data_IF_027449882166
#
_entry.id   IF_027449882166
#
_cell.length_a   1.000
_cell.length_b   1.000
_cell.length_c   1.000
_cell.angle_alpha   90.00
_cell.angle_beta   90.00
_cell.angle_gamma   90.00
#
_symmetry.space_group_name_H-M   'P 1'
#
loop_
_entity.id
_entity.type
_entity.pdbx_description
1 polymer ?
#
# COMPACT_ATOMS: atom_id res chain seq x y z
N UNK A 1 27.12 -39.94 24.76
CA UNK A 1 26.18 -40.62 24.89
C UNK A 1 24.64 -40.50 23.61
N UNK A 2 24.33 -41.41 22.92
CA UNK A 2 23.57 -41.09 21.79
C UNK A 2 21.72 -41.68 22.33
N UNK A 3 20.95 -40.38 22.27
CA UNK A 3 19.57 -40.92 23.12
C UNK A 3 18.62 -40.57 21.37
N UNK A 4 18.23 -41.76 20.65
CA UNK A 4 17.40 -41.97 19.95
C UNK A 4 16.10 -42.09 20.32
N UNK A 5 15.34 -41.13 19.91
CA UNK A 5 14.00 -40.73 20.19
C UNK A 5 12.42 -41.78 18.63
N UNK A 6 12.60 -42.85 19.29
CA UNK A 6 11.21 -43.59 18.19
C UNK A 6 10.04 -42.96 18.56
N UNK A 7 9.91 -42.51 17.09
CA UNK A 7 8.49 -42.19 17.09
C UNK A 7 7.30 -42.75 16.27
N UNK A 8 6.84 -44.08 17.00
CA UNK A 8 5.94 -45.11 16.39
C UNK A 8 4.39 -44.37 15.71
N UNK A 9 4.43 -44.58 14.76
CA UNK A 9 3.17 -44.29 14.09
C UNK A 9 1.92 -44.77 13.82
N UNK A 10 0.71 -44.46 14.96
CA UNK A 10 -0.17 -45.49 15.08
C UNK A 10 -1.43 -44.83 13.83
N UNK A 11 -1.48 -46.51 13.02
CA UNK A 11 -2.37 -46.16 12.21
C UNK A 11 -3.99 -45.87 12.98
N UNK A 12 -4.33 -44.91 12.78
CA UNK A 12 -6.06 -44.55 12.93
C UNK A 12 -6.83 -44.43 11.68
N UNK A 13 -7.69 -45.72 11.02
CA UNK A 13 -8.70 -45.72 10.46
C UNK A 13 -9.75 -44.87 10.94
N UNK A 14 -10.00 -43.97 10.74
CA UNK A 14 -11.10 -42.98 10.56
C UNK A 14 -12.19 -43.44 9.53
N UNK A 15 -13.22 -44.02 9.40
CA UNK A 15 -14.07 -43.36 8.50
C UNK A 15 -14.98 -42.53 8.47
N UNK A 16 -15.23 -41.24 7.82
CA UNK A 16 -16.13 -40.50 7.87
C UNK A 16 -17.03 -40.40 6.59
N UNK A 17 -18.09 -40.70 7.12
CA UNK A 17 -19.12 -40.91 6.31
C UNK A 17 -19.36 -38.92 6.26
N UNK A 18 -19.35 -38.32 5.03
CA UNK A 18 -19.97 -36.96 4.61
C UNK A 18 -21.46 -36.37 4.66
N UNK A 19 -22.27 -36.48 5.05
CA UNK A 19 -23.55 -36.04 3.60
C UNK A 19 -22.97 -34.83 3.32
N UNK A 20 -23.90 -35.07 2.21
CA UNK A 20 -23.71 -33.70 1.22
C UNK A 20 -24.73 -32.84 1.07
N UNK A 21 -24.19 -31.96 2.01
CA UNK A 21 -25.05 -30.63 2.45
C UNK A 21 -24.73 -29.89 1.15
N UNK A 22 -25.41 -30.03 -0.24
CA UNK A 22 -25.47 -28.76 -1.61
C UNK A 22 -25.78 -27.25 -0.56
N UNK A 23 -24.80 -26.71 -0.01
CA UNK A 23 -25.08 -25.13 0.05
C UNK A 23 -24.82 -24.72 -1.12
N UNK A 24 -25.86 -24.24 -1.47
CA UNK A 24 -25.49 -22.66 -2.76
C UNK A 24 -24.59 -21.85 -2.54
N UNK A 25 -23.22 -21.76 -2.83
CA UNK A 25 -22.46 -20.71 -3.00
C UNK A 25 -22.67 -19.38 -3.82
N UNK A 26 -23.71 -18.59 -3.28
CA UNK A 26 -23.95 -17.24 -3.57
C UNK A 26 -22.35 -16.22 -4.13
N UNK A 27 -21.90 -16.67 -5.39
CA UNK A 27 -20.64 -15.85 -5.77
C UNK A 27 -20.91 -14.38 -6.23
N UNK A 28 -20.83 -13.31 -4.68
CA UNK A 28 -21.09 -12.47 -5.15
C UNK A 28 -19.42 -12.13 -5.49
N UNK A 29 -19.91 -11.19 -6.91
CA UNK A 29 -18.48 -10.82 -7.28
C UNK A 29 -17.70 -9.87 -6.72
N UNK A 30 -16.84 -9.93 -6.43
CA UNK A 30 -15.91 -8.71 -5.72
C UNK A 30 -15.48 -7.97 -7.22
N UNK A 31 -15.75 -6.44 -6.61
CA UNK A 31 -15.42 -5.65 -7.75
C UNK A 31 -13.81 -5.26 -7.08
N UNK A 32 -12.80 -5.96 -8.16
CA UNK A 32 -11.93 -5.42 -7.98
C UNK A 32 -11.61 -4.34 -8.59
N UNK A 33 -11.12 -3.01 -7.42
CA UNK A 33 -10.83 -2.09 -7.83
C UNK A 33 -9.71 -2.29 -8.70
N UNK A 34 -10.00 -2.39 -10.08
CA UNK A 34 -8.81 -2.14 -10.74
C UNK A 34 -8.27 -0.87 -10.76
N UNK A 35 -7.27 -0.65 -9.89
CA UNK A 35 -6.78 0.54 -10.07
C UNK A 35 -5.69 0.96 -11.74
N UNK A 36 -6.87 1.72 -12.37
CA UNK A 36 -6.31 2.22 -13.58
C UNK A 36 -4.95 2.39 -13.56
N UNK A 37 -4.03 1.93 -14.34
CA UNK A 37 -2.59 2.78 -14.69
C UNK A 37 -2.85 4.04 -14.68
N UNK A 38 -2.15 5.06 -14.09
CA UNK A 38 -2.09 5.92 -14.77
C UNK A 38 -0.89 6.45 -15.17
N UNK A 39 -1.38 7.49 -16.54
CA UNK A 39 -0.17 7.24 -17.23
C UNK A 39 0.47 8.39 -16.70
N UNK A 40 1.92 8.50 -17.08
CA UNK A 40 2.98 8.86 -16.65
C UNK A 40 3.27 9.94 -16.75
N UNK A 41 2.35 10.93 -15.73
CA UNK A 41 3.01 12.02 -15.19
C UNK A 41 3.70 11.92 -14.00
N UNK A 42 4.07 11.03 -13.48
CA UNK A 42 5.03 11.28 -11.98
C UNK A 42 4.34 11.75 -11.36
N UNK A 43 3.11 11.60 -10.95
CA UNK A 43 1.88 12.27 -10.13
C UNK A 43 1.07 10.81 -9.41
N UNK A 44 0.97 10.28 -8.78
CA UNK A 44 -0.02 9.85 -7.98
C UNK A 44 -1.14 10.34 -7.57
N UNK A 45 -2.57 10.09 -7.72
CA UNK A 45 -3.68 10.62 -6.96
C UNK A 45 -4.37 9.59 -6.27
N UNK A 46 -4.35 9.75 -5.06
CA UNK A 46 -5.13 8.35 -4.40
C UNK A 46 -6.95 9.43 -4.10
N UNK A 47 -7.60 8.66 -4.20
CA UNK A 47 -9.41 9.49 -4.76
C UNK A 47 -10.08 7.95 -3.90
N UNK A 48 -11.05 8.59 -3.13
CA UNK A 48 -12.23 7.68 -2.42
C UNK A 48 -13.17 7.65 -3.58
N UNK A 49 -13.73 6.56 -4.32
CA UNK A 49 -14.87 6.91 -4.89
C UNK A 49 -16.18 6.26 -4.09
N UNK A 50 -17.02 6.71 -4.28
CA UNK A 50 -18.29 6.22 -3.66
C UNK A 50 -18.88 6.66 -2.20
N UNK A 51 -17.69 7.72 -1.91
CA UNK A 51 -18.29 8.15 -0.57
C UNK A 51 -18.53 9.67 -0.09
N UNK A 52 -19.69 9.84 0.80
CA UNK A 52 -20.67 11.25 0.28
C UNK A 52 -19.00 12.50 0.15
N UNK A 53 -18.25 12.40 1.50
CA UNK A 53 -17.27 13.54 0.65
C UNK A 53 -15.81 12.49 0.47
N UNK A 54 -14.96 13.46 -0.29
CA UNK A 54 -13.87 13.34 -0.98
C UNK A 54 -12.40 14.20 -0.48
N UNK A 55 -11.48 13.17 -0.39
CA UNK A 55 -10.00 14.21 -0.59
C UNK A 55 -9.09 13.91 -1.82
N UNK A 56 -8.54 15.11 -2.08
CA UNK A 56 -7.25 14.14 -3.16
C UNK A 56 -6.02 14.17 -1.98
N UNK A 57 -5.25 13.05 -2.29
CA UNK A 57 -3.77 12.74 -1.43
C UNK A 57 -2.76 12.55 -2.98
N UNK A 58 -2.21 13.41 -2.85
CA UNK A 58 -1.42 13.24 -4.45
C UNK A 58 0.18 12.90 -3.92
N UNK A 59 0.75 11.78 -4.60
CA UNK A 59 2.39 11.14 -4.40
C UNK A 59 3.46 12.02 -5.25
N UNK A 60 4.53 12.30 -5.12
CA UNK A 60 5.58 12.58 -5.97
C UNK A 60 6.16 11.69 -5.97
N UNK A 61 7.11 11.97 -7.50
CA UNK A 61 8.16 10.63 -8.11
C UNK A 61 9.16 10.76 -6.32
N UNK A 62 9.48 9.52 -6.23
CA UNK A 62 10.93 9.56 -5.29
C UNK A 62 11.77 10.49 -5.89
N UNK A 63 12.63 10.89 -4.85
CA UNK A 63 13.42 11.84 -4.99
C UNK A 63 14.82 12.49 -4.31
N UNK A 64 16.02 12.87 -4.74
CA UNK A 64 16.90 12.94 -3.58
C UNK A 64 17.34 14.66 -3.86
N UNK A 65 17.23 15.23 -2.37
CA UNK A 65 17.69 16.73 -1.85
C UNK A 65 19.27 17.40 -2.56
N UNK A 66 19.73 16.19 -2.54
CA UNK A 66 21.19 16.21 -3.12
C UNK A 66 21.52 15.20 -4.25
N UNK A 67 22.12 15.38 -5.04
CA UNK A 67 22.49 14.14 -6.15
C UNK A 67 23.71 13.37 -5.18
N UNK A 68 23.31 11.67 -5.06
CA UNK A 68 23.87 10.86 -4.26
C UNK A 68 23.24 10.71 -2.50
N UNK A 69 22.24 11.32 -2.34
CA UNK A 69 22.09 12.11 -0.85
C UNK A 69 20.98 10.61 -0.39
N UNK A 70 20.13 10.64 0.27
CA UNK A 70 19.13 9.49 0.71
C UNK A 70 18.25 9.98 -0.32
N UNK A 71 17.36 9.35 -0.10
CA UNK A 71 16.42 8.70 -1.14
C UNK A 71 14.63 8.84 -0.09
N UNK A 72 13.55 9.70 -0.66
CA UNK A 72 12.50 10.18 -0.14
C UNK A 72 11.36 9.79 -1.08
N UNK A 73 10.67 9.26 -0.24
CA UNK A 73 9.00 9.37 -0.68
C UNK A 73 8.20 10.86 0.11
N UNK A 74 7.38 11.36 -1.03
CA UNK A 74 6.37 12.35 -0.56
C UNK A 74 4.79 12.20 -1.18
N UNK A 75 4.01 12.82 -0.17
CA UNK A 75 2.65 13.21 -0.78
C UNK A 75 2.26 14.00 0.13
N UNK A 76 0.90 14.78 -0.17
CA UNK A 76 0.46 16.38 0.21
C UNK A 76 -1.07 16.09 -0.42
N UNK A 77 -1.86 17.05 0.47
CA UNK A 77 -3.35 17.02 0.07
C UNK A 77 -3.41 18.22 -0.84
N UNK A 78 -4.26 17.61 -2.19
CA UNK A 78 -4.68 18.64 -3.06
C UNK A 78 -5.73 19.39 -3.39
N UNK A 79 -6.60 19.10 -2.24
CA UNK A 79 -8.52 19.53 -2.29
C UNK A 79 -9.18 18.50 -1.92
N UNK A 80 -10.17 18.90 -0.86
CA UNK A 80 -11.34 17.78 -0.11
C UNK A 80 -12.82 18.77 -1.26
N UNK A 81 -13.86 17.61 -0.66
CA UNK A 81 -14.97 18.08 -0.93
C UNK A 81 -15.37 19.38 0.33
N UNK A 82 -16.79 19.84 -0.39
CA UNK A 82 -17.74 20.88 0.54
C UNK A 82 -19.35 19.79 0.91
N UNK A 83 -19.45 19.17 1.74
CA UNK A 83 -18.49 19.56 2.85
C UNK A 83 -16.96 18.62 3.08
N UNK A 84 -16.26 18.94 3.61
CA UNK A 84 -15.30 18.42 4.14
C UNK A 84 -15.25 16.87 5.07
N UNK A 85 -14.31 15.85 4.74
CA UNK A 85 -14.18 15.03 5.59
C UNK A 85 -14.02 15.69 7.00
N UNK A 86 -14.30 14.75 8.60
CA UNK A 86 -14.29 15.05 9.89
C UNK A 86 -12.71 14.84 9.72
N UNK A 87 -11.83 13.70 9.40
CA UNK A 87 -11.01 13.10 9.49
C UNK A 87 -10.49 12.32 8.12
N UNK A 88 -8.72 12.65 7.80
CA UNK A 88 -8.10 11.93 7.18
C UNK A 88 -7.19 10.96 7.58
N UNK A 89 -6.47 10.09 6.99
CA UNK A 89 -5.58 9.16 7.12
C UNK A 89 -4.59 8.94 6.07
N UNK A 90 -3.56 9.67 5.79
CA UNK A 90 -3.06 9.26 4.22
C UNK A 90 -1.49 8.47 4.90
N UNK A 91 -1.16 7.82 3.84
CA UNK A 91 0.20 6.90 4.34
C UNK A 91 1.02 7.47 2.73
N UNK A 92 2.49 6.92 2.86
CA UNK A 92 3.00 7.56 1.87
C UNK A 92 4.50 6.31 2.04
N UNK A 93 4.21 5.34 1.02
CA UNK A 93 4.65 4.36 1.12
C UNK A 93 6.21 4.82 -0.29
N UNK A 94 7.81 4.49 0.16
CA UNK A 94 8.81 4.40 -0.30
C UNK A 94 8.71 2.95 -0.84
N UNK A 95 8.63 2.53 -2.35
CA UNK A 95 8.51 1.33 -2.70
C UNK A 95 9.76 1.29 -3.39
N UNK A 96 10.11 -0.49 -3.58
CA UNK A 96 11.68 -0.71 -4.38
C UNK A 96 10.84 -1.69 -5.09
N UNK A 97 11.40 -1.71 -6.33
CA UNK A 97 10.96 -3.47 -6.92
C UNK A 97 11.97 -4.22 -6.81
N UNK A 98 11.04 -5.36 -6.15
CA UNK A 98 12.17 -6.44 -6.12
C UNK A 98 12.05 -7.28 -7.24
N UNK A 99 13.07 -8.44 -7.35
CA UNK A 99 12.81 -9.27 -8.63
C UNK A 99 11.74 -10.60 -8.14
N UNK A 100 11.05 -10.63 -9.47
CA UNK A 100 10.15 -11.34 -9.68
C UNK A 100 8.48 -10.77 -9.56
N UNK A 101 8.95 -9.08 -9.71
CA UNK A 101 7.93 -8.75 -10.05
C UNK A 101 6.72 -7.84 -8.93
N UNK A 102 7.27 -7.92 -7.88
CA UNK A 102 6.82 -7.12 -6.73
C UNK A 102 7.21 -6.23 -6.16
N UNK A 103 6.36 -5.13 -5.47
CA UNK A 103 6.87 -4.12 -4.59
C UNK A 103 7.09 -3.98 -3.43
N UNK A 104 8.40 -3.58 -2.79
CA UNK A 104 8.41 -3.65 -1.54
C UNK A 104 8.40 -2.12 -0.42
N UNK A 105 7.65 -2.20 0.32
CA UNK A 105 7.93 -0.87 1.41
C UNK A 105 9.11 -1.34 1.84
N UNK A 106 9.94 0.03 1.71
CA UNK A 106 11.74 0.17 2.02
C UNK A 106 11.38 1.22 2.86
N UNK A 107 10.52 2.51 2.74
CA UNK A 107 10.22 3.74 3.92
C UNK A 107 8.71 3.72 3.98
N UNK A 108 8.61 4.08 5.20
CA UNK A 108 6.77 4.21 5.51
C UNK A 108 6.52 5.27 5.88
N UNK A 109 5.93 6.39 6.01
CA UNK A 109 4.63 7.34 7.05
C UNK A 109 3.41 7.25 6.55
N UNK A 110 3.05 7.65 8.15
CA UNK A 110 1.35 7.55 8.02
C UNK A 110 1.60 8.79 9.02
N UNK A 111 0.23 9.56 8.44
CA UNK A 111 -0.73 10.64 9.28
C UNK A 111 -1.38 10.70 10.76
N UNK A 112 -1.47 9.31 10.69
CA UNK A 112 -3.21 8.74 11.69
C UNK A 112 -3.68 9.82 10.99
N UNK A 113 -4.62 9.36 12.14
CA UNK A 113 -6.79 10.02 11.67
C UNK A 113 -6.20 11.33 12.17
N UNK A 114 -6.26 12.68 11.40
CA UNK A 114 -5.77 14.09 11.85
C UNK A 114 -6.71 14.75 10.58
N UNK A 115 -6.62 16.37 10.83
CA UNK A 115 -6.76 17.17 9.15
C UNK A 115 -6.51 16.90 8.36
N UNK A 116 -7.66 16.98 7.36
CA UNK A 116 -7.32 16.17 6.08
C UNK A 116 -6.50 17.62 4.74
N UNK A 117 -5.40 18.03 5.85
CA UNK A 117 -4.42 18.49 5.43
C UNK A 117 -2.98 18.63 6.05
N UNK A 118 -1.51 18.85 5.12
CA UNK A 118 -0.50 18.59 5.10
C UNK A 118 0.49 17.87 4.40
N UNK A 119 1.42 17.92 4.16
CA UNK A 119 2.63 17.32 3.33
C UNK A 119 3.42 15.93 4.71
N UNK A 120 3.44 14.92 3.92
CA UNK A 120 4.25 13.45 4.80
C UNK A 120 5.14 13.53 3.66
N UNK A 121 6.34 12.89 4.66
CA UNK A 121 7.50 12.61 4.10
C UNK A 121 8.10 11.31 5.01
N UNK A 122 8.52 10.57 3.97
CA UNK A 122 8.91 9.33 4.24
C UNK A 122 10.19 9.46 5.05
N UNK A 123 10.86 8.58 5.95
CA UNK A 123 12.24 8.95 6.52
C UNK A 123 13.28 8.83 5.53
N UNK A 124 14.33 9.12 5.47
CA UNK A 124 15.20 8.68 4.53
C UNK A 124 15.82 7.20 4.36
N UNK A 125 15.83 7.06 3.14
CA UNK A 125 16.53 5.40 2.86
C UNK A 125 18.11 5.85 2.53
N UNK A 126 18.50 5.51 2.99
CA UNK A 126 20.45 5.60 2.95
C UNK A 126 20.33 5.00 1.09
N UNK A 127 21.24 5.55 0.45
CA UNK A 127 21.49 4.68 -0.59
C UNK A 127 23.47 4.28 -0.18
N UNK A 128 23.29 3.49 -0.79
CA UNK A 128 24.75 2.39 -0.82
C UNK A 128 25.15 2.49 -2.04
N UNK A 129 25.21 3.50 -2.69
CA UNK A 129 26.21 3.68 -3.98
C UNK A 129 27.07 2.73 -4.70
N UNK A 130 26.68 2.13 -4.96
CA UNK A 130 27.58 0.48 -5.44
C UNK A 130 27.64 0.70 -6.90
N UNK A 131 26.97 1.54 -7.41
CA UNK A 131 26.51 1.37 -9.10
C UNK A 131 25.77 0.53 -9.43
N UNK A 132 24.90 0.00 -8.69
CA UNK A 132 23.36 -1.13 -9.06
C UNK A 132 22.30 0.40 -9.15
N UNK A 133 21.92 -0.32 -10.35
CA UNK A 133 20.33 1.03 -10.53
C UNK A 133 19.43 0.38 -10.33
N UNK A 134 19.00 0.72 -9.08
CA UNK A 134 17.37 0.42 -8.52
C UNK A 134 15.97 1.01 -8.60
N UNK A 135 14.79 0.75 -9.12
CA UNK A 135 13.66 1.20 -9.40
C UNK A 135 13.03 1.31 -8.05
N UNK A 136 12.43 2.60 -7.59
CA UNK A 136 11.56 2.69 -6.99
C UNK A 136 10.40 3.68 -7.33
N UNK A 137 8.94 3.56 -6.73
CA UNK A 137 7.69 3.97 -6.66
C UNK A 137 7.62 5.00 -5.25
N UNK A 138 6.56 5.78 -5.16
CA UNK A 138 5.70 6.16 -4.51
C UNK A 138 4.36 5.62 -4.27
N UNK A 139 3.99 4.60 -3.34
CA UNK A 139 2.71 4.26 -3.15
C UNK A 139 1.68 5.96 -2.36
N UNK A 140 0.73 5.92 -2.41
CA UNK A 140 0.00 7.25 -1.70
C UNK A 140 -1.44 6.16 -1.40
N UNK A 141 -2.11 5.99 -0.15
CA UNK A 141 -3.07 5.21 0.62
C UNK A 141 -3.81 6.50 1.41
N UNK A 142 -4.82 6.64 0.73
CA UNK A 142 -5.53 7.96 1.20
C UNK A 142 -7.10 7.06 2.40
N UNK A 143 -6.92 7.18 3.42
CA UNK A 143 -8.95 6.99 3.87
C UNK A 143 -9.50 7.95 4.50
N UNK A 144 -10.94 8.33 4.62
CA UNK A 144 -11.05 9.45 5.40
C UNK A 144 -12.48 9.18 6.03
N UNK A 145 -12.66 9.83 6.94
CA UNK A 145 -14.33 9.90 8.13
C UNK A 145 -14.82 10.79 7.88
N UNK A 146 -16.19 10.14 8.15
CA UNK A 146 -16.93 11.18 7.95
C UNK A 146 -18.42 10.83 8.51
N UNK A 147 -18.43 11.76 9.61
CA UNK A 147 -19.95 10.92 10.62
C UNK A 147 -19.71 9.65 11.26
N UNK A 148 -18.36 9.43 11.89
CA UNK A 148 -18.13 8.19 12.47
C UNK A 148 -18.38 7.17 11.40
N UNK A 149 -18.25 7.55 10.13
CA UNK A 149 -18.26 6.05 8.84
C UNK A 149 -16.99 6.39 8.35
N UNK A 150 -16.26 5.12 7.81
CA UNK A 150 -14.75 4.96 6.95
C UNK A 150 -14.78 4.83 5.80
N UNK A 151 -13.93 5.68 4.79
CA UNK A 151 -14.20 4.75 3.61
C UNK A 151 -13.09 3.58 3.24
N UNK A 152 -13.51 3.35 2.39
CA UNK A 152 -12.43 1.74 2.09
C UNK A 152 -11.34 2.96 1.09
N UNK A 153 -9.78 2.25 1.36
CA UNK A 153 -8.95 2.91 1.34
C UNK A 153 -8.72 3.05 -0.42
N UNK A 154 -8.08 4.44 -1.00
CA UNK A 154 -8.09 5.19 -2.13
C UNK A 154 -6.30 4.69 -2.21
N UNK A 155 -5.80 3.80 -3.13
CA UNK A 155 -4.35 3.96 -3.57
C UNK A 155 -3.76 4.51 -4.84
N UNK A 156 -3.10 4.22 -5.12
CA UNK A 156 -2.11 5.66 -6.15
C UNK A 156 -0.55 5.44 -5.91
N UNK A 157 0.19 5.10 -7.32
CA UNK A 157 1.31 4.81 -7.48
C UNK A 157 1.72 6.33 -8.63
N UNK A 158 2.78 6.61 -8.37
CA UNK A 158 3.61 7.62 -8.94
C UNK A 158 4.17 6.80 -10.34
N UNK A 159 4.62 5.61 -10.48
CA UNK A 159 5.29 5.35 -11.75
C UNK A 159 6.30 4.88 -11.35
N UNK A 160 7.17 4.12 -12.34
CA UNK A 160 8.67 3.55 -11.49
C UNK A 160 9.55 4.88 -11.78
N UNK A 161 10.65 4.81 -11.07
CA UNK A 161 11.97 5.64 -11.14
C UNK A 161 13.25 5.19 -11.28
N UNK A 162 14.01 5.08 -11.62
CA UNK A 162 15.44 4.69 -11.67
C UNK A 162 16.37 5.41 -11.47
N UNK A 163 17.02 4.97 -10.06
CA UNK A 163 17.55 5.69 -9.62
C UNK A 163 18.93 4.52 -8.75
N UNK A 164 20.29 5.64 -8.91
CA UNK A 164 21.34 4.82 -8.17
C UNK A 164 21.33 5.14 -6.88
N UNK A 165 21.09 4.11 -6.30
CA UNK A 165 21.06 3.74 -4.75
C UNK A 165 21.69 2.62 -4.14
#
# INVERSE_FOLDING_TARGET
MRHAFDFSWGKMKARFIVPLLATGVLLVPAAAASAAPSGNTGRAVAKIAAFPVWCKFQGEKPFQVTHGGPLYAQGHYSGCSTPAPDQCRAQVDLQEYVRDGYWRAVKHEDSLWTRCSGRYTTPPLRCVHDGEKETYNTQVTLQVEYHGRFSEAGIADTGNTVMDC
#
